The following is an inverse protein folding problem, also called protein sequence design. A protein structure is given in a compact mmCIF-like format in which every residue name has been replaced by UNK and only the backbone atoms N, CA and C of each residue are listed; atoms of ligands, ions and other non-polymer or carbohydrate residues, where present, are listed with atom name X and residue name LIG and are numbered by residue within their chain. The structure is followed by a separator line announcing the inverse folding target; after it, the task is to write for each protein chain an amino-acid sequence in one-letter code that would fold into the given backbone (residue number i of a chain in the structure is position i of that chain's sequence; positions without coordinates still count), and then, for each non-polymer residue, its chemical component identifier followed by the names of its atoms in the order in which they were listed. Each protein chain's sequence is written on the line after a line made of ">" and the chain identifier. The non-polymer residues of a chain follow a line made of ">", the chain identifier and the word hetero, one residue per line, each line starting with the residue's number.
data_IF_413939322108
#
_entry.id   IF_413939322108
#
_cell.length_a   1.000
_cell.length_b   1.000
_cell.length_c   1.000
_cell.angle_alpha   90.00
_cell.angle_beta   90.00
_cell.angle_gamma   90.00
#
_symmetry.space_group_name_H-M   'P 1'
#
loop_
_entity.id
_entity.type
_entity.pdbx_description
1 polymer ?
#
# COMPACT_ATOMS: atom_id res chain seq x y z
N UNK A 1 7.30 7.70 -16.45
CA UNK A 1 8.13 7.14 -15.31
C UNK A 1 7.70 6.30 -14.37
N UNK A 2 8.01 5.31 -14.26
CA UNK A 2 7.49 4.01 -13.47
C UNK A 2 7.95 4.47 -11.62
N UNK A 3 7.03 3.36 -10.81
CA UNK A 3 7.18 3.78 -9.39
C UNK A 3 7.73 2.58 -9.16
N UNK A 4 9.08 3.01 -8.08
CA UNK A 4 9.41 1.50 -7.28
C UNK A 4 8.64 1.26 -5.59
N UNK A 5 8.02 0.40 -5.49
CA UNK A 5 7.37 -0.03 -4.37
C UNK A 5 8.43 -1.08 -3.28
N UNK A 6 8.57 -0.11 -2.47
CA UNK A 6 9.51 -1.89 -1.61
C UNK A 6 8.87 -2.43 -0.33
N UNK A 7 8.39 -3.44 0.10
CA UNK A 7 7.14 -3.87 1.22
C UNK A 7 8.85 -4.31 2.24
N UNK A 8 8.59 -4.17 3.44
CA UNK A 8 9.60 -5.00 4.14
C UNK A 8 8.98 -5.36 5.16
N UNK A 9 8.90 -6.66 4.99
CA UNK A 9 8.23 -7.52 6.15
C UNK A 9 8.68 -7.45 7.33
N UNK A 10 7.87 -7.92 8.07
CA UNK A 10 8.00 -7.71 10.24
C UNK A 10 9.99 -8.84 10.27
N UNK A 11 9.79 -9.79 9.12
CA UNK A 11 10.56 -10.81 9.30
C UNK A 11 12.47 -9.93 8.75
N UNK A 12 12.15 -8.58 8.12
CA UNK A 12 13.33 -8.34 7.72
C UNK A 12 13.52 -8.60 6.03
N UNK A 13 12.56 -8.87 5.97
CA UNK A 13 12.64 -9.15 4.16
C UNK A 13 12.35 -8.35 3.59
N UNK A 14 12.79 -7.95 2.01
CA UNK A 14 12.77 -6.84 0.82
C UNK A 14 11.42 -7.33 -0.02
N UNK A 15 10.83 -6.83 -0.66
CA UNK A 15 10.23 -7.27 -1.62
C UNK A 15 9.88 -6.16 -2.41
N UNK A 16 10.57 -5.77 -3.74
CA UNK A 16 10.50 -4.95 -4.75
C UNK A 16 9.39 -4.94 -5.76
N UNK A 17 8.80 -4.32 -6.15
CA UNK A 17 7.47 -4.27 -6.99
C UNK A 17 8.06 -2.60 -7.83
N UNK A 18 8.04 -3.20 -9.35
CA UNK A 18 8.36 -2.52 -10.29
C UNK A 18 6.98 -1.78 -10.87
N UNK A 19 6.63 -0.82 -10.89
CA UNK A 19 4.98 -0.23 -11.75
C UNK A 19 5.90 0.80 -12.70
N UNK A 20 4.86 0.44 -14.10
CA UNK A 20 5.12 1.22 -14.64
C UNK A 20 4.11 1.98 -14.90
N UNK A 21 4.37 3.01 -15.66
CA UNK A 21 3.35 4.08 -16.07
C UNK A 21 1.64 3.53 -16.97
N UNK A 22 1.93 2.58 -17.37
CA UNK A 22 1.08 1.56 -18.08
C UNK A 22 0.31 0.66 -16.94
N UNK A 23 0.61 0.73 -15.70
CA UNK A 23 0.05 0.23 -14.82
C UNK A 23 -0.54 1.18 -14.35
N UNK A 24 -0.47 2.05 -13.58
CA UNK A 24 -0.43 3.11 -12.94
C UNK A 24 -1.97 4.55 -13.79
N UNK A 25 -1.87 3.56 -15.46
CA UNK A 25 -2.51 4.53 -16.22
C UNK A 25 -4.51 4.07 -16.20
N UNK A 26 -4.94 5.34 -15.61
CA UNK A 26 -6.68 5.20 -15.79
C UNK A 26 -6.71 5.17 -13.99
N UNK A 27 -5.50 5.03 -13.28
CA UNK A 27 -5.79 4.80 -11.82
C UNK A 27 -5.05 6.17 -11.46
N UNK A 28 -6.01 7.10 -10.46
CA UNK A 28 -5.91 8.24 -9.94
C UNK A 28 -5.64 8.39 -8.68
N UNK A 29 -4.88 9.28 -8.05
CA UNK A 29 -4.61 9.18 -6.65
C UNK A 29 -5.99 8.95 -5.78
N UNK A 30 -7.36 9.72 -6.59
CA UNK A 30 -8.54 10.08 -5.99
C UNK A 30 -9.39 8.51 -5.57
N UNK A 31 -9.28 8.35 -7.07
CA UNK A 31 -9.31 6.32 -7.28
C UNK A 31 -8.82 5.69 -6.55
N UNK A 32 -7.62 5.89 -6.33
CA UNK A 32 -6.44 4.66 -5.35
C UNK A 32 -6.65 5.25 -3.70
N UNK A 33 -7.04 6.36 -3.47
CA UNK A 33 -7.23 6.81 -1.72
C UNK A 33 -8.75 5.91 -2.02
N UNK A 34 -9.83 5.77 -2.54
CA UNK A 34 -11.14 5.03 -2.32
C UNK A 34 -11.25 3.77 -2.25
N UNK A 35 -10.13 3.22 -2.86
CA UNK A 35 -10.05 1.45 -3.11
C UNK A 35 -9.04 1.21 -1.68
N UNK A 36 -8.49 1.60 -1.37
CA UNK A 36 -7.78 1.91 -0.21
C UNK A 36 -8.73 1.87 1.49
N UNK A 37 -9.53 2.97 1.30
CA UNK A 37 -10.49 3.12 1.94
C UNK A 37 -11.79 2.00 1.39
N UNK A 38 -12.11 1.18 0.74
CA UNK A 38 -12.70 0.16 0.58
C UNK A 38 -11.93 -0.82 1.17
N UNK A 39 -11.08 -0.95 1.18
CA UNK A 39 -10.35 -2.57 1.57
C UNK A 39 -9.96 -2.27 3.27
N UNK A 40 -10.05 -1.16 3.22
CA UNK A 40 -9.90 -0.83 4.99
C UNK A 40 -10.57 -1.16 5.76
N UNK A 41 -11.75 -0.58 5.35
CA UNK A 41 -13.40 -0.93 5.42
C UNK A 41 -13.64 -2.25 5.53
N UNK A 42 -13.43 -3.14 4.47
CA UNK A 42 -13.98 -4.87 4.30
C UNK A 42 -13.05 -4.98 5.83
N UNK A 43 -11.32 -4.92 5.92
CA UNK A 43 -10.55 -5.56 7.02
C UNK A 43 -10.74 -5.21 8.34
N UNK A 44 -12.18 -4.72 8.30
CA UNK A 44 -12.49 -4.14 9.54
C UNK A 44 -11.54 -3.36 10.48
N UNK A 45 -10.86 -2.79 10.20
CA UNK A 45 -10.42 -1.77 10.49
C UNK A 45 -11.20 -0.61 10.33
N UNK A 46 -11.48 -0.32 11.91
CA UNK A 46 -12.25 0.98 12.27
C UNK A 46 -11.34 2.02 12.55
N UNK A 47 -11.27 3.19 12.04
CA UNK A 47 -10.87 4.52 12.18
C UNK A 47 -10.76 4.82 13.52
N UNK A 48 -9.84 4.16 13.88
CA UNK A 48 -9.56 4.65 15.49
C UNK A 48 -10.10 5.89 16.45
N UNK A 49 -10.28 7.10 15.27
CA UNK A 49 -10.79 8.51 15.82
C UNK A 49 -11.75 8.90 15.11
N UNK A 50 -13.12 9.18 15.23
CA UNK A 50 -14.09 9.90 14.07
C UNK A 50 -13.52 11.62 14.05
N UNK A 51 -12.59 12.06 14.37
CA UNK A 51 -11.88 13.18 14.46
C UNK A 51 -10.25 13.39 14.53
N UNK A 52 -10.19 12.69 13.38
CA UNK A 52 -8.57 12.99 13.30
C UNK A 52 -8.09 12.26 11.61
N UNK A 53 -7.59 13.49 10.72
CA UNK A 53 -7.43 12.64 9.36
C UNK A 53 -6.81 11.16 9.36
N UNK A 54 -6.91 10.01 10.03
CA UNK A 54 -6.49 9.26 9.34
C UNK A 54 -5.18 8.85 8.18
N UNK A 55 -4.02 8.67 8.59
CA UNK A 55 -2.91 9.02 7.50
C UNK A 55 -3.27 8.12 6.39
N UNK A 56 -3.24 8.35 5.31
CA UNK A 56 -3.02 7.74 3.83
C UNK A 56 -1.84 6.56 4.24
N UNK A 57 -0.97 6.68 4.85
CA UNK A 57 -0.05 6.29 5.66
C UNK A 57 -0.29 5.28 6.45
N UNK A 58 -1.10 5.16 7.36
CA UNK A 58 -1.69 4.93 8.42
C UNK A 58 -2.69 3.35 7.59
N UNK A 59 -3.43 4.17 6.91
CA UNK A 59 -4.22 2.77 5.99
C UNK A 59 -3.44 1.90 5.69
N UNK A 60 -2.17 2.60 4.63
CA UNK A 60 -1.57 1.33 3.20
C UNK A 60 -0.71 0.45 4.37
N UNK A 61 -0.53 0.98 5.79
CA UNK A 61 0.50 0.27 6.78
C UNK A 61 -0.19 -1.21 7.60
N UNK A 62 -1.63 -0.42 7.29
CA UNK A 62 -2.60 -1.34 8.28
C UNK A 62 -3.43 -2.48 7.24
N UNK A 63 -3.25 -2.17 5.87
CA UNK A 63 -3.82 -2.84 4.84
C UNK A 63 -2.62 -3.85 4.94
N UNK A 64 -1.29 -3.58 4.57
CA UNK A 64 -0.41 -4.31 4.35
C UNK A 64 0.11 -5.45 5.42
N UNK A 65 -0.32 -4.78 6.34
CA UNK A 65 -0.16 -5.95 7.77
C UNK A 65 -1.31 -6.66 8.10
N UNK A 66 -2.46 -6.98 6.99
CA UNK A 66 -3.79 -8.15 6.66
C UNK A 66 -2.79 -9.11 5.80
N UNK A 67 -2.20 -8.64 5.16
CA UNK A 67 -1.67 -10.10 4.77
C UNK A 67 0.00 -10.94 4.65
N UNK A 68 -0.32 -11.90 4.35
CA UNK A 68 0.48 -13.05 5.25
C UNK A 68 1.65 -12.74 4.66
N UNK A 69 2.90 -12.72 4.63
CA UNK A 69 4.15 -12.12 3.95
C UNK A 69 4.53 -13.06 3.27
N UNK A 70 4.03 -14.51 2.81
CA UNK A 70 4.12 -14.71 1.56
C UNK A 70 2.94 -14.65 0.23
N UNK A 71 2.47 -13.61 0.92
CA UNK A 71 1.96 -12.97 -0.34
C UNK A 71 2.22 -11.85 -1.06
N UNK A 72 3.99 -11.18 -0.58
CA UNK A 72 4.49 -10.30 -1.07
C UNK A 72 5.58 -11.39 -1.78
N UNK A 73 6.03 -12.19 -1.07
CA UNK A 73 6.87 -13.37 -2.12
C UNK A 73 6.13 -13.78 -3.31
N UNK A 74 4.86 -13.78 -3.35
CA UNK A 74 4.18 -14.50 -4.43
C UNK A 74 3.06 -13.74 -4.68
N UNK A 75 2.94 -12.87 -5.37
CA UNK A 75 2.05 -11.50 -5.43
C UNK A 75 0.86 -11.68 -5.92
N UNK A 76 0.24 -12.15 -5.57
CA UNK A 76 -1.94 -12.28 -5.26
C UNK A 76 -2.63 -11.07 -5.78
N UNK A 77 -2.86 -11.32 -6.99
CA UNK A 77 -4.07 -10.35 -7.45
C UNK A 77 -4.24 -9.01 -6.91
N UNK A 78 -4.42 -9.35 -5.24
CA UNK A 78 -4.68 -8.44 -4.20
C UNK A 78 -3.77 -7.65 -4.30
N UNK A 79 -2.36 -8.20 -3.79
CA UNK A 79 -1.03 -7.17 -3.71
C UNK A 79 -1.07 -6.35 -4.86
N UNK A 80 -0.87 -7.22 -6.04
CA UNK A 80 -0.52 -6.01 -7.20
C UNK A 80 -1.61 -4.61 -6.98
N UNK A 81 -3.08 -4.91 -6.70
CA UNK A 81 -3.51 -3.86 -6.85
C UNK A 81 -3.49 -2.79 -5.89
N UNK A 82 -3.29 -3.60 -4.25
CA UNK A 82 -2.58 -2.81 -3.23
C UNK A 82 -0.74 -1.91 -3.69
N UNK A 83 -0.06 -2.35 -4.14
CA UNK A 83 0.98 -1.78 -4.50
C UNK A 83 0.64 -0.45 -5.65
N UNK A 84 -0.34 -0.88 -6.71
CA UNK A 84 -0.71 0.11 -7.58
C UNK A 84 -1.16 1.33 -6.42
N UNK A 85 -1.96 0.93 -5.86
CA UNK A 85 -3.14 1.78 -5.00
C UNK A 85 -2.26 2.70 -4.22
N UNK A 86 -1.19 2.10 -3.20
CA UNK A 86 -0.48 2.56 -2.74
C UNK A 86 0.44 3.96 -3.53
N UNK A 87 1.00 3.42 -4.34
CA UNK A 87 1.76 4.11 -5.36
C UNK A 87 1.12 5.33 -6.03
N UNK A 88 -0.22 5.26 -6.50
CA UNK A 88 -0.98 6.26 -7.02
C UNK A 88 -1.65 7.30 -5.76
N UNK A 89 -2.03 6.70 -5.14
CA UNK A 89 -2.09 7.62 -3.54
C UNK A 89 -1.01 8.44 -3.06
N UNK A 90 0.33 7.99 -2.79
CA UNK A 90 1.54 8.47 -2.73
C UNK A 90 2.06 9.51 -3.76
N UNK A 91 1.71 9.14 -5.19
CA UNK A 91 2.13 9.91 -5.91
C UNK A 91 3.80 10.33 -6.33
N UNK A 92 4.09 9.23 -5.90
CA UNK A 92 6.13 9.58 -5.28
C UNK A 92 6.63 8.30 -6.54
N UNK A 93 7.50 8.39 -6.70
CA UNK A 93 8.44 7.73 -7.46
C UNK A 93 9.13 6.64 -6.78
N UNK A 94 9.51 6.64 -6.13
CA UNK A 94 9.98 5.32 -4.95
C UNK A 94 9.02 5.18 -3.87
N UNK A 95 8.53 4.54 -3.18
CA UNK A 95 7.98 3.92 -1.56
C UNK A 95 8.39 3.09 -1.42
N UNK A 96 8.29 2.88 0.03
CA UNK A 96 9.10 2.03 0.86
C UNK A 96 7.95 1.76 2.54
N UNK A 97 7.39 0.78 2.21
CA UNK A 97 6.56 0.31 3.03
C UNK A 97 6.65 -0.93 4.11
N UNK A 98 7.47 -0.17 5.38
CA UNK A 98 8.31 -1.00 6.46
C UNK A 98 6.79 -2.08 7.44
N UNK A 99 6.67 -2.90 7.50
CA UNK A 99 5.75 -3.26 8.01
C UNK A 99 6.53 -4.03 9.78
N UNK A 100 8.10 -3.80 9.73
CA UNK A 100 9.04 -4.39 11.16
C UNK A 100 8.56 -2.81 11.46
N UNK A 101 8.86 -2.32 10.84
CA UNK A 101 9.16 -0.18 12.20
C UNK A 101 7.77 0.08 11.94
N UNK A 102 6.41 -0.39 10.60
CA UNK A 102 5.41 0.39 11.08
C UNK A 102 5.62 1.50 10.24
N UNK A 103 6.52 2.05 9.61
CA UNK A 103 6.74 3.20 8.96
C UNK A 103 6.54 3.48 7.03
N UNK A 104 6.43 4.37 6.93
CA UNK A 104 5.49 4.47 5.54
C UNK A 104 7.15 5.73 4.77
N UNK A 105 8.01 5.62 4.08
CA UNK A 105 8.54 5.94 3.44
C UNK A 105 9.13 6.39 2.05
N UNK A 106 8.81 7.39 1.02
CA UNK A 106 8.58 8.05 0.11
C UNK A 106 9.44 9.50 -0.39
#
# INVERSE_FOLDING_TARGET
>A
MGCHVTVVTGNGERYEFELLDADLAGLDARKAQEWLGQEFEKAGCTPTNPVGKLLLADKILCLAKTQQEAAYAAPTPWVNSFVRAAAAAIGRAVLTIDLGNHTLGY
#
